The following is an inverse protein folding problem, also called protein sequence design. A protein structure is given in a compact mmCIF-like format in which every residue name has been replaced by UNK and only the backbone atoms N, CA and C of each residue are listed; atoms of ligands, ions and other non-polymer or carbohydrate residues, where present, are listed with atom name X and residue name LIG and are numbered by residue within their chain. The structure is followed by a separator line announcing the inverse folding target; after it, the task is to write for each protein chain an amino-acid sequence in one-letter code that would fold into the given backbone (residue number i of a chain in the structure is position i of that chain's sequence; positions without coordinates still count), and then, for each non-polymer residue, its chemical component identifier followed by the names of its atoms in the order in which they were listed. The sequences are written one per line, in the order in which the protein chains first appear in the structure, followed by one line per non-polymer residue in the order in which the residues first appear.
data_IF_528360619197
#
_entry.id   IF_528360619197
#
_cell.length_a   1.000
_cell.length_b   1.000
_cell.length_c   1.000
_cell.angle_alpha   90.00
_cell.angle_beta   90.00
_cell.angle_gamma   90.00
#
_symmetry.space_group_name_H-M   'P 1'
#
loop_
_entity.id
_entity.type
_entity.pdbx_description
1 polymer ?
#
# COMPACT_ATOMS: atom_id res chain seq x y z
N UNK A 1 3.74 -1.02 -22.41
CA UNK A 1 4.41 -0.09 -22.14
C UNK A 1 5.96 0.14 -21.42
N UNK A 2 6.75 0.90 -21.82
CA UNK A 2 8.01 1.07 -21.26
C UNK A 2 8.15 1.54 -20.06
N UNK A 3 8.78 1.54 -19.01
CA UNK A 3 8.65 2.25 -17.85
C UNK A 3 9.11 3.14 -17.99
N UNK A 4 9.30 3.90 -18.79
CA UNK A 4 9.98 5.61 -19.08
C UNK A 4 9.79 6.34 -19.14
N UNK A 5 8.34 6.68 -18.93
CA UNK A 5 7.28 7.27 -19.00
C UNK A 5 6.48 7.43 -17.97
N UNK A 6 6.79 6.91 -16.93
CA UNK A 6 5.43 6.56 -15.67
C UNK A 6 5.26 7.78 -14.43
N UNK A 7 4.38 8.47 -14.51
CA UNK A 7 3.89 9.39 -13.68
C UNK A 7 3.14 9.45 -12.48
N UNK A 8 3.07 8.17 -12.13
CA UNK A 8 2.57 7.25 -10.86
C UNK A 8 2.60 6.14 -10.46
N UNK A 9 3.01 5.64 -8.97
CA UNK A 9 2.99 4.49 -8.50
C UNK A 9 1.81 3.56 -9.10
N UNK A 10 1.76 2.34 -9.25
CA UNK A 10 0.28 1.43 -9.02
C UNK A 10 -0.13 1.50 -7.94
N UNK A 11 1.08 0.98 -6.95
CA UNK A 11 0.95 1.29 -5.41
C UNK A 11 1.98 1.51 -4.51
N UNK A 12 1.54 2.51 -3.21
CA UNK A 12 2.55 3.09 -2.43
C UNK A 12 1.74 2.40 -1.27
N UNK A 13 2.51 1.70 -0.66
CA UNK A 13 2.92 1.25 0.69
C UNK A 13 3.22 1.75 2.00
N UNK A 14 2.19 2.06 3.01
CA UNK A 14 3.14 2.41 3.95
C UNK A 14 3.03 1.59 5.08
N UNK A 15 4.11 1.62 5.21
CA UNK A 15 4.60 0.35 6.43
C UNK A 15 4.88 0.91 7.94
N UNK A 16 4.44 0.37 8.85
CA UNK A 16 4.17 0.65 10.25
C UNK A 16 5.69 0.07 10.74
N UNK A 17 5.60 0.57 12.27
CA UNK A 17 7.01 -0.68 12.19
C UNK A 17 6.48 -2.32 12.93
N UNK A 18 5.17 -2.24 12.85
CA UNK A 18 4.64 -3.66 12.58
C UNK A 18 4.37 -4.40 11.10
N UNK A 19 4.32 -5.75 11.04
CA UNK A 19 3.67 -6.11 10.14
C UNK A 19 2.51 -5.55 9.38
N UNK A 20 1.76 -4.39 10.16
CA UNK A 20 0.84 -4.34 9.74
C UNK A 20 0.73 -2.66 8.92
N UNK A 21 -0.20 -2.04 7.75
CA UNK A 21 -0.34 -0.80 7.78
C UNK A 21 -1.12 -0.85 6.45
N UNK A 22 -0.91 0.05 5.54
CA UNK A 22 -2.04 0.50 4.18
C UNK A 22 -0.97 0.01 2.98
N UNK A 23 -2.09 -0.08 1.91
CA UNK A 23 -1.60 -0.66 0.25
C UNK A 23 -2.45 0.47 -0.49
N UNK A 24 -2.08 1.36 -0.57
CA UNK A 24 -2.99 2.47 -1.90
C UNK A 24 -2.58 2.45 -3.22
N UNK A 25 -3.75 2.33 -3.92
CA UNK A 25 -3.18 1.96 -5.42
C UNK A 25 -3.76 2.65 -5.95
N UNK A 26 -3.41 3.40 -7.18
CA UNK A 26 -3.68 4.31 -7.94
C UNK A 26 -3.44 3.46 -9.59
N UNK A 27 -4.98 3.81 -10.07
CA UNK A 27 -5.02 3.52 -11.83
C UNK A 27 -4.72 4.40 -12.68
N UNK A 28 -4.27 5.80 -12.04
CA UNK A 28 -3.93 6.64 -13.54
C UNK A 28 -3.68 7.76 -12.48
N UNK A 29 -2.74 8.53 -13.35
CA UNK A 29 -1.61 9.90 -12.92
C UNK A 29 -2.89 10.69 -12.17
N UNK A 30 -4.13 10.95 -13.11
CA UNK A 30 -5.18 11.86 -12.73
C UNK A 30 -5.82 11.34 -11.35
N UNK A 31 -5.79 10.11 -10.89
CA UNK A 31 -5.77 9.51 -9.58
C UNK A 31 -5.05 9.61 -8.55
N UNK A 32 -3.79 9.48 -8.88
CA UNK A 32 -2.76 10.21 -7.95
C UNK A 32 -2.10 11.57 -7.49
N UNK A 33 -2.72 12.32 -8.26
CA UNK A 33 -2.47 13.81 -8.26
C UNK A 33 -3.52 13.95 -7.56
N UNK A 34 -5.21 13.94 -7.99
CA UNK A 34 -5.70 14.59 -7.33
C UNK A 34 -5.35 14.08 -5.67
N UNK A 35 -5.41 12.37 -5.39
CA UNK A 35 -4.82 12.37 -3.90
C UNK A 35 -4.06 13.31 -3.44
N UNK A 36 -2.87 13.21 -3.87
CA UNK A 36 -1.75 14.12 -3.82
C UNK A 36 -2.37 15.78 -3.25
N UNK A 37 -2.71 16.22 -4.09
CA UNK A 37 -3.53 17.79 -3.97
C UNK A 37 -4.87 17.75 -2.77
N UNK A 38 -5.74 16.67 -2.62
CA UNK A 38 -6.36 16.81 -1.91
C UNK A 38 -6.10 16.97 0.17
N UNK A 39 -4.49 16.51 0.25
CA UNK A 39 -4.01 16.29 1.03
C UNK A 39 -3.28 18.18 0.95
N UNK A 40 -2.84 18.43 0.12
CA UNK A 40 -1.51 19.80 0.21
C UNK A 40 -2.00 20.83 -0.04
N UNK A 41 -3.43 20.99 -1.06
CA UNK A 41 -4.29 22.19 -1.10
C UNK A 41 -4.70 22.76 0.26
N UNK A 42 -5.25 22.17 1.02
CA UNK A 42 -5.79 22.38 2.72
C UNK A 42 -4.73 22.41 3.14
N UNK A 43 -4.03 21.44 3.06
CA UNK A 43 -2.23 21.64 4.39
C UNK A 43 -1.62 23.08 4.02
N UNK A 44 -1.68 23.31 2.81
CA UNK A 44 -0.86 24.52 2.59
C UNK A 44 -1.51 25.94 3.08
N UNK A 45 -2.96 25.82 2.66
CA UNK A 45 -3.52 27.05 3.32
C UNK A 45 -3.79 27.47 5.16
N UNK A 46 -3.81 26.05 5.39
CA UNK A 46 -4.06 26.10 6.77
C UNK A 46 -2.55 26.41 7.87
N UNK A 47 -1.49 26.05 7.53
CA UNK A 47 -0.04 26.40 7.67
C UNK A 47 0.62 27.78 7.12
N UNK A 48 -0.33 28.32 6.09
CA UNK A 48 0.10 29.66 5.50
C UNK A 48 1.74 29.67 5.05
N UNK A 49 1.86 28.61 4.16
CA UNK A 49 3.08 27.71 3.47
C UNK A 49 3.04 28.74 1.96
N UNK A 50 4.31 28.87 1.14
CA UNK A 50 4.70 29.21 -0.07
C UNK A 50 3.94 27.78 -0.42
N UNK A 51 2.95 27.80 -1.57
CA UNK A 51 2.28 26.95 -2.23
C UNK A 51 3.51 26.59 -3.85
N UNK A 52 4.78 27.25 -3.72
CA UNK A 52 5.74 27.53 -4.97
C UNK A 52 6.78 27.19 -4.20
N UNK A 53 7.18 26.71 -2.96
CA UNK A 53 8.20 26.40 -2.61
C UNK A 53 8.12 25.02 -2.36
N UNK A 54 9.14 24.16 -2.77
CA UNK A 54 8.94 22.75 -2.53
C UNK A 54 9.28 21.76 -1.46
N UNK A 55 10.74 22.76 -0.81
CA UNK A 55 11.03 22.28 -0.01
C UNK A 55 10.32 22.72 1.42
N UNK A 56 9.27 23.29 1.70
CA UNK A 56 7.97 24.06 2.77
C UNK A 56 6.83 22.75 2.44
N UNK A 57 6.53 22.48 0.97
CA UNK A 57 5.55 21.66 0.42
C UNK A 57 6.02 20.06 1.24
N UNK A 58 7.07 19.89 1.17
CA UNK A 58 7.52 18.33 0.92
C UNK A 58 7.76 18.50 2.66
N UNK A 59 8.20 19.85 3.30
CA UNK A 59 8.17 19.31 5.10
C UNK A 59 7.05 19.18 5.51
N UNK A 60 6.05 19.88 5.01
CA UNK A 60 4.32 19.09 5.55
C UNK A 60 4.09 18.01 4.93
N UNK A 61 4.59 17.65 3.96
CA UNK A 61 4.06 16.24 3.49
C UNK A 61 4.44 15.09 4.53
N UNK A 62 5.76 15.51 4.84
CA UNK A 62 6.56 14.39 5.91
C UNK A 62 6.15 14.57 7.49
N UNK A 63 6.00 15.99 7.41
CA UNK A 63 5.60 15.92 9.21
C UNK A 63 4.22 15.31 9.37
N UNK A 64 3.14 15.15 8.80
CA UNK A 64 2.37 14.39 8.51
C UNK A 64 2.43 12.83 8.68
N UNK A 65 3.37 12.46 7.91
CA UNK A 65 3.21 11.27 7.91
C UNK A 65 4.21 11.13 8.96
N UNK A 66 5.27 11.41 9.18
CA UNK A 66 5.88 11.18 10.93
C UNK A 66 4.58 11.55 12.12
N UNK A 67 3.84 12.40 11.96
CA UNK A 67 2.78 12.00 12.96
C UNK A 67 1.89 10.48 12.41
N UNK A 68 1.58 10.40 11.81
CA UNK A 68 0.91 9.37 11.90
C UNK A 68 1.68 8.13 11.74
N UNK A 69 3.41 8.22 11.81
CA UNK A 69 3.90 6.37 12.40
C UNK A 69 4.28 6.85 13.79
N UNK A 70 3.72 8.22 14.53
CA UNK A 70 3.88 8.33 16.18
C UNK A 70 2.28 7.68 16.39
N UNK A 71 1.46 8.35 15.81
CA UNK A 71 0.18 8.17 16.50
C UNK A 71 -0.85 7.82 15.45
N UNK A 72 -0.37 6.44 14.95
CA UNK A 72 -1.43 5.57 13.30
C UNK A 72 -3.03 5.95 13.94
N UNK A 73 -3.26 4.89 14.88
CA UNK A 73 -4.55 5.36 15.68
C UNK A 73 -5.28 6.31 16.09
N UNK A 74 -5.06 7.76 15.73
CA UNK A 74 -5.63 8.34 15.79
C UNK A 74 -6.42 8.95 15.23
N UNK A 75 -7.61 9.77 15.49
CA UNK A 75 -9.33 9.54 14.53
C UNK A 75 -8.85 10.66 13.84
N UNK A 76 -7.70 11.01 13.73
CA UNK A 76 -7.19 12.38 12.32
C UNK A 76 -6.99 11.81 11.23
N UNK A 77 -6.44 10.19 11.32
CA UNK A 77 -5.73 9.66 10.71
C UNK A 77 -6.30 8.78 9.91
N UNK A 78 -7.81 8.77 9.60
CA UNK A 78 -8.25 7.63 8.93
C UNK A 78 -8.11 7.45 7.42
N UNK A 79 -8.15 6.41 6.84
CA UNK A 79 -7.53 5.65 5.62
C UNK A 79 -7.36 6.44 4.56
N UNK A 80 -8.62 7.14 4.15
CA UNK A 80 -8.48 7.99 2.98
C UNK A 80 -7.49 9.51 3.39
N UNK A 81 -7.27 9.59 4.18
CA UNK A 81 -6.29 10.89 4.82
C UNK A 81 -5.07 10.89 4.77
N UNK A 82 -4.34 9.34 5.20
CA UNK A 82 -2.90 8.33 5.48
C UNK A 82 -3.17 8.43 3.41
N UNK A 83 -4.15 7.55 2.56
CA UNK A 83 -4.06 7.56 1.44
C UNK A 83 -3.10 9.06 0.45
N UNK A 84 -4.16 10.18 0.81
CA UNK A 84 -3.31 11.57 -0.18
C UNK A 84 -2.09 11.92 1.27
N UNK A 85 -1.56 12.30 2.07
CA UNK A 85 -0.85 12.44 2.78
C UNK A 85 0.52 11.56 1.86
N UNK A 86 0.09 10.54 2.49
CA UNK A 86 1.46 9.17 1.21
C UNK A 86 1.08 9.60 -0.02
N UNK A 87 0.05 9.82 -0.32
CA UNK A 87 0.47 10.39 -2.61
C UNK A 87 1.25 11.44 -2.69
N UNK A 88 0.79 12.62 -1.78
CA UNK A 88 1.55 14.36 -1.51
C UNK A 88 3.15 13.89 -0.85
N UNK A 89 2.89 13.08 -0.11
CA UNK A 89 4.69 12.69 0.29
C UNK A 89 5.25 12.09 -1.00
N UNK A 90 4.66 11.44 -1.63
CA UNK A 90 5.72 10.71 -2.80
C UNK A 90 5.84 11.35 -4.29
N UNK A 91 4.83 12.35 -4.32
CA UNK A 91 4.80 13.57 -4.82
C UNK A 91 6.13 14.47 -4.91
N UNK A 92 6.39 14.54 -4.02
CA UNK A 92 6.95 15.72 -3.27
C UNK A 92 8.65 14.91 -3.50
N UNK A 93 8.65 13.63 -3.17
CA UNK A 93 9.76 13.03 -3.47
C UNK A 93 10.62 12.68 -4.70
N UNK A 94 9.50 12.60 -5.65
CA UNK A 94 9.91 11.75 -6.92
C UNK A 94 10.01 13.39 -8.18
N UNK A 95 8.72 13.90 -7.60
CA UNK A 95 8.65 14.86 -8.39
C UNK A 95 7.73 14.83 -9.20
N UNK A 96 6.99 15.48 -10.42
CA UNK A 96 6.19 15.05 -11.67
C UNK A 96 7.12 15.33 -12.70
N UNK A 97 8.26 15.63 -13.08
CA UNK A 97 9.06 15.02 -13.65
C UNK A 97 9.89 14.06 -14.06
N UNK A 98 9.92 13.35 -13.55
CA UNK A 98 11.12 12.49 -12.68
C UNK A 98 9.95 11.23 -12.98
N UNK A 99 10.78 9.58 -13.39
CA UNK A 99 9.82 8.59 -12.91
C UNK A 99 9.19 8.32 -11.69
N UNK A 100 8.07 8.38 -11.89
CA UNK A 100 7.96 7.24 -10.26
C UNK A 100 7.62 5.96 -10.32
N UNK A 101 8.28 5.66 -9.48
CA UNK A 101 8.78 3.91 -9.43
C UNK A 101 7.18 3.36 -9.53
N UNK A 102 7.26 2.32 -10.10
CA UNK A 102 5.90 1.75 -9.84
C UNK A 102 5.42 0.96 -8.57
N UNK A 103 6.18 0.80 -7.74
CA UNK A 103 5.99 0.13 -6.39
C UNK A 103 7.02 1.19 -5.51
N UNK A 104 6.29 1.96 -4.10
CA UNK A 104 6.91 2.69 -3.77
C UNK A 104 6.82 2.07 -2.39
N UNK A 105 7.69 2.28 -1.16
CA UNK A 105 7.60 1.98 0.48
C UNK A 105 7.49 3.05 1.07
N UNK A 106 6.73 3.26 2.11
CA UNK A 106 6.95 4.66 3.05
C UNK A 106 6.87 3.76 4.31
N UNK A 107 8.25 3.69 4.94
CA UNK A 107 8.45 3.03 6.26
C UNK A 107 9.29 4.23 7.76
N UNK A 108 9.05 3.94 8.75
CA UNK A 108 10.07 4.63 9.67
C UNK A 108 10.94 3.62 9.97
N UNK A 109 12.36 4.41 9.73
CA UNK A 109 13.47 3.74 9.97
C UNK A 109 13.33 3.79 11.59
N UNK A 110 15.11 2.88 12.12
CA UNK A 110 14.76 2.66 12.82
C UNK A 110 15.20 3.83 13.87
N UNK A 111 15.95 4.64 13.58
CA UNK A 111 16.57 5.87 13.90
C UNK A 111 16.01 6.99 13.86
N UNK A 112 14.43 6.77 13.61
CA UNK A 112 13.11 7.37 13.69
C UNK A 112 12.66 8.35 12.05
N UNK A 113 13.65 8.53 11.43
CA UNK A 113 13.48 8.98 10.21
C UNK A 113 12.42 8.32 9.18
N UNK A 114 12.01 9.01 8.36
CA UNK A 114 11.04 8.14 7.45
C UNK A 114 11.77 7.89 5.73
N UNK A 115 11.49 7.11 5.53
CA UNK A 115 12.02 6.65 4.38
C UNK A 115 11.07 6.47 2.98
N UNK A 116 11.04 7.09 1.88
CA UNK A 116 10.04 6.84 0.74
C UNK A 116 11.72 6.14 -0.35
N UNK A 117 10.98 5.11 -0.82
CA UNK A 117 11.87 4.73 -1.39
C UNK A 117 11.56 3.67 -2.56
N UNK A 118 11.64 3.25 -3.68
CA UNK A 118 11.01 2.53 -4.66
C UNK A 118 11.24 1.03 -4.10
N UNK A 119 10.86 0.17 -4.39
CA UNK A 119 10.21 -1.49 -3.63
C UNK A 119 10.14 -2.31 -4.87
N UNK A 120 11.36 -2.45 -5.20
CA UNK A 120 11.49 -3.36 -6.62
C UNK A 120 11.35 -4.77 -5.96
N UNK A 121 11.46 -4.93 -4.97
CA UNK A 121 11.06 -6.49 -3.95
C UNK A 121 9.78 -6.73 -4.27
N UNK A 122 9.06 -6.26 -4.66
CA UNK A 122 7.29 -6.18 -4.89
C UNK A 122 7.57 -6.57 -6.36
N UNK A 123 7.99 -6.67 -7.40
CA UNK A 123 8.14 -6.34 -8.86
C UNK A 123 8.68 -7.73 -9.16
N UNK A 124 9.45 -8.95 -8.09
CA UNK A 124 9.75 -9.82 -8.09
C UNK A 124 8.49 -11.01 -7.13
N UNK A 125 8.39 -12.21 -7.89
CA UNK A 125 7.52 -12.92 -7.24
C UNK A 125 8.13 -14.19 -6.48
N UNK A 126 8.54 -14.10 -5.11
CA UNK A 126 9.07 -15.06 -4.91
C UNK A 126 8.27 -16.32 -4.02
N UNK A 127 6.84 -16.63 -4.36
CA UNK A 127 6.15 -17.76 -4.32
C UNK A 127 5.24 -17.56 -3.48
N UNK A 128 5.34 -16.41 -2.40
CA UNK A 128 4.52 -16.20 -1.54
C UNK A 128 4.13 -14.85 -1.45
N UNK A 129 2.98 -13.81 -0.89
CA UNK A 129 2.58 -12.35 -0.83
C UNK A 129 3.72 -12.12 -0.05
N UNK A 130 4.42 -10.74 -0.40
CA UNK A 130 4.83 -10.16 0.27
C UNK A 130 4.35 -8.76 1.16
N UNK A 131 3.24 -8.35 0.36
CA UNK A 131 1.80 -8.02 0.99
C UNK A 131 0.32 -8.19 0.60
N UNK A 132 -0.63 -8.63 1.61
CA UNK A 132 -1.87 -8.57 1.16
C UNK A 132 -2.83 -7.64 1.90
N UNK A 133 -3.46 -6.56 1.16
CA UNK A 133 -3.80 -5.75 1.15
C UNK A 133 -5.26 -6.20 1.23
N UNK A 134 -6.48 -6.12 2.11
CA UNK A 134 -7.68 -6.08 2.53
C UNK A 134 -8.48 -4.42 1.94
N UNK A 135 -8.80 -4.61 0.31
CA UNK A 135 -8.87 -3.22 -0.46
C UNK A 135 -9.24 -3.98 -1.98
N UNK A 136 -9.64 -3.46 -2.59
CA UNK A 136 -9.86 -3.56 -4.52
C UNK A 136 -8.76 -2.36 -4.61
N UNK A 137 -8.27 -2.60 -5.67
CA UNK A 137 -7.94 -1.90 -6.75
C UNK A 137 -8.67 -0.42 -6.94
N UNK A 138 -10.03 -0.60 -7.47
CA UNK A 138 -10.89 0.43 -8.02
C UNK A 138 -11.66 1.27 -6.74
N UNK A 139 -11.31 0.95 -5.37
CA UNK A 139 -11.49 1.80 -4.09
C UNK A 139 -10.04 2.31 -3.54
N UNK A 140 -9.38 2.55 -4.23
CA UNK A 140 -7.58 2.83 -3.86
C UNK A 140 -6.94 2.08 -2.86
N UNK A 141 -7.41 0.89 -2.57
CA UNK A 141 -6.69 -0.10 -1.82
C UNK A 141 -7.44 -0.10 -0.24
N UNK A 142 -6.46 -0.31 0.66
CA UNK A 142 -6.78 -0.72 1.93
C UNK A 142 -5.60 -0.96 3.10
N UNK A 143 -6.26 -1.61 4.12
CA UNK A 143 -5.30 -2.26 5.34
C UNK A 143 -4.55 -3.24 4.77
N UNK A 144 -3.18 -3.02 4.71
CA UNK A 144 -2.45 -4.17 4.26
C UNK A 144 -1.48 -5.04 5.31
N UNK A 145 -1.28 -6.23 5.15
CA UNK A 145 -0.18 -7.09 6.03
C UNK A 145 1.11 -7.50 5.02
N UNK A 146 2.12 -7.40 6.28
CA UNK A 146 3.26 -7.32 5.33
C UNK A 146 3.95 -8.53 5.76
N UNK A 147 4.78 -9.15 4.90
CA UNK A 147 5.69 -10.49 5.21
C UNK A 147 7.20 -10.19 4.93
N UNK A 148 7.81 -10.32 5.47
CA UNK A 148 9.32 -10.63 5.59
C UNK A 148 9.91 -11.43 4.76
N UNK A 149 9.62 -12.97 5.28
CA UNK A 149 9.94 -13.96 4.88
C UNK A 149 8.67 -15.08 4.86
N UNK A 150 8.95 -15.94 4.22
CA UNK A 150 7.95 -17.34 3.27
C UNK A 150 7.66 -17.70 5.45
N UNK A 151 8.41 -17.96 5.67
CA UNK A 151 8.28 -18.94 7.29
C UNK A 151 7.05 -18.34 8.06
N UNK A 152 7.27 -16.39 7.97
CA UNK A 152 6.20 -15.40 8.70
C UNK A 152 4.90 -15.43 7.84
N UNK A 153 4.74 -15.79 6.27
CA UNK A 153 3.48 -16.03 5.86
C UNK A 153 3.14 -17.10 6.55
N UNK A 154 3.51 -18.28 6.73
CA UNK A 154 3.15 -19.55 7.03
C UNK A 154 3.21 -19.49 8.05
N UNK A 155 3.57 -18.92 9.25
CA UNK A 155 2.95 -18.77 10.42
C UNK A 155 1.96 -18.09 10.74
N UNK A 156 1.47 -16.75 10.01
CA UNK A 156 0.32 -15.97 10.06
C UNK A 156 -0.84 -17.06 9.83
N UNK A 157 -0.69 -17.44 8.62
CA UNK A 157 -1.56 -18.24 7.65
C UNK A 157 -2.18 -19.40 8.27
N UNK A 158 -1.34 -20.23 8.79
CA UNK A 158 -1.45 -21.26 9.69
C UNK A 158 -2.21 -21.39 11.12
N UNK A 159 -2.29 -19.66 11.60
CA UNK A 159 -3.21 -19.29 12.74
C UNK A 159 -4.72 -19.53 12.50
N UNK A 160 -5.28 -19.86 13.98
CA UNK A 160 -6.35 -19.48 13.80
C UNK A 160 -7.16 -18.28 12.91
N UNK A 161 -8.13 -18.65 12.38
CA UNK A 161 -9.14 -16.87 11.98
C UNK A 161 -9.06 -15.88 12.85
N UNK A 162 -8.49 -14.80 12.57
CA UNK A 162 -9.14 -13.61 13.34
C UNK A 162 -9.60 -12.86 12.52
N UNK A 163 -10.29 -11.56 13.17
CA UNK A 163 -11.06 -10.45 12.22
C UNK A 163 -10.07 -9.64 11.40
N UNK A 164 -8.31 -9.10 12.32
CA UNK A 164 -7.36 -9.01 11.24
C UNK A 164 -7.09 -9.47 10.47
N UNK A 165 -6.47 -10.81 10.20
CA UNK A 165 -6.01 -11.85 9.78
C UNK A 165 -6.82 -13.01 8.93
N UNK A 166 -7.53 -12.34 8.57
CA UNK A 166 -8.64 -13.41 7.87
C UNK A 166 -8.02 -13.43 6.06
N UNK A 167 -8.01 -12.29 5.51
CA UNK A 167 -7.79 -12.34 3.91
C UNK A 167 -5.81 -13.63 3.61
N UNK A 168 -5.48 -12.77 4.88
CA UNK A 168 -3.73 -13.74 4.46
C UNK A 168 -3.87 -14.88 5.10
N UNK A 169 -4.74 -15.81 6.03
CA UNK A 169 -5.21 -17.22 6.32
C UNK A 169 -5.95 -17.64 4.98
N UNK A 170 -6.51 -16.85 4.79
CA UNK A 170 -7.46 -17.49 3.14
C UNK A 170 -6.77 -18.05 2.19
N UNK A 171 -5.81 -17.00 1.76
CA UNK A 171 -4.95 -17.23 0.63
C UNK A 171 -3.63 -17.80 1.02
N UNK A 172 -3.53 -18.34 2.20
CA UNK A 172 -2.35 -19.14 2.33
C UNK A 172 -2.69 -21.02 2.53
N UNK A 173 -4.43 -21.15 2.59
CA UNK A 173 -5.02 -21.98 2.89
C UNK A 173 -5.33 -22.18 1.31
N UNK A 174 -5.64 -21.46 0.55
CA UNK A 174 -6.18 -22.16 -1.15
C UNK A 174 -4.44 -21.84 -2.14
N UNK A 175 -3.58 -20.95 -1.74
CA UNK A 175 -2.84 -21.48 -2.63
C UNK A 175 -1.49 -21.63 -1.86
N UNK A 176 -0.52 -22.57 -2.98
CA UNK A 176 0.74 -22.59 -2.79
C UNK A 176 1.71 -21.85 -3.27
N UNK A 177 1.53 -20.93 -4.82
CA UNK A 177 2.41 -20.30 -5.31
C UNK A 177 1.27 -18.77 -5.39
N UNK A 178 1.82 -17.71 -4.77
CA UNK A 178 1.28 -16.72 -5.16
C UNK A 178 1.93 -15.71 -5.41
N UNK A 179 1.83 -14.42 -6.13
CA UNK A 179 2.45 -12.98 -6.44
C UNK A 179 2.93 -12.44 -4.96
N UNK A 180 3.76 -11.60 -5.33
CA UNK A 180 4.14 -10.62 -4.10
C UNK A 180 3.17 -9.47 -3.85
N UNK A 181 2.44 -9.41 -4.58
CA UNK A 181 1.11 -8.55 -3.79
C UNK A 181 -0.28 -9.31 -4.24
N UNK A 182 -1.54 -9.58 -2.85
CA UNK A 182 -2.12 -10.22 -3.29
C UNK A 182 -3.04 -9.06 -2.75
N UNK A 183 -4.47 -8.61 -3.17
CA UNK A 183 -5.76 -8.22 -2.72
C UNK A 183 -6.82 -8.71 -2.76
N UNK A 184 -7.68 -8.58 -1.74
CA UNK A 184 -9.16 -9.05 -1.33
C UNK A 184 -9.56 -7.89 -0.50
N UNK A 185 -11.66 -8.33 -0.89
CA UNK A 185 -12.18 -7.51 -0.44
C UNK A 185 -13.61 -8.80 0.12
N UNK A 186 -14.04 -8.53 1.23
CA UNK A 186 -15.35 -9.41 1.77
C UNK A 186 -16.20 -8.41 0.18
N UNK A 187 -16.93 -9.76 -0.20
CA UNK A 187 -18.13 -9.63 -0.91
C UNK A 187 -19.10 -10.46 0.50
N UNK A 188 -20.37 -9.60 0.34
CA UNK A 188 -21.80 -9.78 0.61
C UNK A 188 -22.61 -10.99 0.28
N UNK A 189 -22.66 -12.56 0.50
CA UNK A 189 -23.36 -13.34 0.21
C UNK A 189 -24.74 -13.35 -0.06
N UNK A 190 -25.31 -13.50 -0.66
CA UNK A 190 -26.92 -13.50 -0.65
C UNK A 190 -27.88 -14.74 0.73
N UNK A 191 -26.51 -15.26 0.77
CA UNK A 191 -26.54 -16.80 2.22
C UNK A 191 -25.54 -16.91 3.49
N UNK A 192 -26.13 -15.39 3.74
CA UNK A 192 -24.71 -15.59 4.89
C UNK A 192 -23.57 -16.21 4.59
N UNK A 193 -23.21 -16.57 3.72
CA UNK A 193 -21.62 -16.88 3.70
C UNK A 193 -20.90 -15.66 3.26
N UNK A 194 -19.84 -15.65 4.19
CA UNK A 194 -18.77 -14.58 3.28
C UNK A 194 -17.97 -15.13 2.27
N UNK A 195 -18.22 -14.49 0.92
CA UNK A 195 -17.27 -14.51 0.07
C UNK A 195 -16.17 -13.89 -0.40
N UNK A 196 -15.09 -13.89 -1.03
CA UNK A 196 -13.68 -13.00 -0.80
C UNK A 196 -13.81 -13.16 -2.36
N UNK A 197 -13.45 -12.03 -2.86
CA UNK A 197 -12.72 -11.44 -4.38
C UNK A 197 -11.49 -10.98 -3.96
N UNK A 198 -10.41 -12.31 -4.80
CA UNK A 198 -8.76 -11.94 -4.42
C UNK A 198 -8.80 -11.79 -5.87
N UNK A 199 -7.96 -11.07 -5.74
CA UNK A 199 -7.13 -10.25 -6.78
C UNK A 199 -5.34 -10.41 -6.92
N UNK A 200 -4.63 -10.76 -7.77
CA UNK A 200 -3.52 -11.11 -7.81
C UNK A 200 -2.79 -9.81 -8.32
N UNK A 201 -1.97 -8.72 -7.62
CA UNK A 201 -1.35 -7.76 -8.25
C UNK A 201 -0.23 -8.43 -9.03
N UNK A 202 -0.02 -8.32 -10.81
CA UNK A 202 1.01 -8.27 -11.42
C UNK A 202 1.72 -6.98 -12.11
N UNK A 203 2.32 -6.82 -11.54
CA UNK A 203 3.22 -5.36 -12.05
C UNK A 203 3.69 -4.96 -13.53
N UNK A 204 3.14 -6.15 -14.24
CA UNK A 204 3.16 -6.14 -16.07
C UNK A 204 4.62 -7.37 -16.03
N UNK A 205 4.93 -7.81 -14.77
CA UNK A 205 5.97 -9.11 -14.80
C UNK A 205 5.29 -10.57 -14.52
N UNK A 206 5.51 -11.47 -15.31
CA UNK A 206 5.03 -12.92 -14.93
C UNK A 206 4.90 -13.20 -13.31
N UNK A 207 3.53 -13.40 -12.94
CA UNK A 207 3.71 -13.97 -11.83
C UNK A 207 2.59 -15.15 -11.58
N UNK A 208 3.11 -16.08 -10.91
CA UNK A 208 2.28 -17.30 -10.86
C UNK A 208 1.20 -17.22 -9.63
N UNK A 209 0.17 -17.76 -9.69
CA UNK A 209 -1.05 -18.33 -9.11
C UNK A 209 -1.19 -19.61 -9.01
N UNK A 210 -0.72 -20.76 -8.07
CA UNK A 210 -1.05 -21.76 -7.60
C UNK A 210 -1.98 -22.57 -6.85
N UNK A 211 -2.98 -22.73 -7.42
CA UNK A 211 -3.93 -23.31 -5.85
C UNK A 211 -3.17 -24.62 -5.57
N UNK A 212 -3.33 -24.95 -3.94
CA UNK A 212 -3.35 -25.97 -3.27
C UNK A 212 -3.92 -27.09 -3.13
N UNK A 213 -3.15 -27.93 -4.02
CA UNK A 213 -4.44 -29.22 -4.13
C UNK A 213 -5.55 -29.85 -3.24
N UNK A 214 -6.56 -29.69 -3.39
CA UNK A 214 -7.34 -30.27 -2.39
C UNK A 214 -7.13 -31.43 -1.75
N UNK A 215 -6.97 -31.52 -0.89
CA UNK A 215 -6.25 -32.84 0.26
C UNK A 215 -7.71 -33.37 0.61
#
# INVERSE_FOLDING_TARGET
MSDQDRRHPDVIFVKTQTTSGYGFTYLSAGEFLRAAENFMKPAVKAMEIDPADPEQRKTVAYDYLFRYFVEPDSKTFQRDNVRWIAAAAVLEKFGMDHEVPQVVVIERRADGGIVIRAADEFLDHPGYPLAVVVGKPSKGGGVAHFFTTQEDYERAGAAGLTDDMWLPQIVYRLYAETPSVVMGLPASGGDGNMSVECRALAFGRKARLVERSAA
#
